data_IF_960808265643
#
_entry.id   IF_960808265643
#
_cell.length_a   1.000
_cell.length_b   1.000
_cell.length_c   1.000
_cell.angle_alpha   90.00
_cell.angle_beta   90.00
_cell.angle_gamma   90.00
#
_symmetry.space_group_name_H-M   'P 1'
#
loop_
_entity.id
_entity.type
_entity.pdbx_description
1 polymer ?
#
# COMPACT_ATOMS: atom_id res chain seq x y z
N UNK A 1 28.11 8.60 5.65
CA UNK A 1 28.10 7.52 4.66
C UNK A 1 27.58 7.89 3.14
N UNK A 2 27.64 7.20 2.53
CA UNK A 2 27.87 7.26 0.90
C UNK A 2 26.71 6.72 0.76
N UNK A 3 25.50 7.55 -0.33
CA UNK A 3 24.26 6.96 -0.94
C UNK A 3 24.68 6.15 -2.32
N UNK A 4 24.07 5.05 -2.52
CA UNK A 4 24.01 4.77 -3.79
C UNK A 4 23.07 4.73 -4.94
N UNK A 5 23.15 4.55 -5.57
CA UNK A 5 22.58 4.69 -7.09
C UNK A 5 20.77 4.53 -6.49
N UNK A 6 21.02 2.86 -5.50
CA UNK A 6 19.72 2.57 -5.37
C UNK A 6 18.69 3.39 -4.46
N UNK A 7 19.46 4.51 -3.75
CA UNK A 7 18.70 4.63 -2.46
C UNK A 7 19.22 4.33 -0.94
N UNK A 8 20.03 2.94 -1.20
CA UNK A 8 20.55 2.77 0.09
C UNK A 8 21.85 3.74 0.43
N UNK A 9 22.83 3.15 1.76
CA UNK A 9 23.65 3.31 1.92
C UNK A 9 24.70 2.61 2.56
N UNK A 10 25.91 3.35 2.12
CA UNK A 10 27.21 2.76 2.96
C UNK A 10 28.44 3.00 3.41
N UNK A 11 28.52 2.84 4.83
CA UNK A 11 29.22 3.23 5.67
C UNK A 11 30.63 2.44 5.43
N UNK A 12 31.98 2.86 4.90
CA UNK A 12 33.49 2.59 4.65
C UNK A 12 34.22 2.97 5.63
N UNK A 13 34.57 2.01 6.11
CA UNK A 13 35.66 2.16 7.59
C UNK A 13 37.18 1.97 6.99
N UNK A 14 38.00 2.48 8.01
CA UNK A 14 39.51 2.38 7.39
C UNK A 14 40.15 1.16 7.01
N UNK A 15 39.77 0.65 7.71
CA UNK A 15 40.07 -1.18 7.92
C UNK A 15 39.75 -1.94 6.71
N UNK A 16 38.37 -1.14 5.45
CA UNK A 16 37.93 -1.55 4.36
C UNK A 16 36.49 -2.75 4.46
N UNK A 17 36.34 -2.61 6.31
CA UNK A 17 34.86 -2.91 6.72
C UNK A 17 33.77 -2.27 5.74
N UNK A 18 32.78 -2.58 5.59
CA UNK A 18 31.88 -1.89 5.15
C UNK A 18 30.56 -1.79 5.62
N UNK A 19 29.41 -0.79 6.18
CA UNK A 19 28.23 -1.34 6.93
C UNK A 19 27.06 -0.85 5.74
N UNK A 20 26.10 -1.77 5.21
CA UNK A 20 25.39 -1.50 4.09
C UNK A 20 23.80 -1.70 4.69
N UNK A 21 23.08 -0.70 4.57
CA UNK A 21 21.69 -0.04 5.00
C UNK A 21 21.29 0.33 3.64
N UNK A 22 20.20 -0.85 3.41
CA UNK A 22 19.03 -0.63 2.16
C UNK A 22 18.07 1.08 2.32
N UNK A 23 17.99 1.34 3.46
CA UNK A 23 17.27 2.65 3.42
C UNK A 23 16.50 2.76 3.05
N UNK A 24 15.61 1.32 3.14
CA UNK A 24 13.71 1.40 2.77
C UNK A 24 13.70 1.64 0.66
N UNK A 25 15.19 1.54 0.09
CA UNK A 25 15.48 1.12 -1.03
C UNK A 25 14.57 0.25 -2.28
N UNK A 26 14.72 -1.21 -0.56
CA UNK A 26 13.70 -2.42 -1.40
C UNK A 26 12.92 -2.72 -0.71
N UNK A 27 11.81 -2.04 -0.36
CA UNK A 27 10.48 -1.96 0.49
C UNK A 27 10.05 -2.70 0.05
N UNK A 28 9.55 -2.16 -1.23
CA UNK A 28 8.36 -2.87 -2.19
C UNK A 28 9.10 -3.92 -3.29
N UNK A 29 10.18 -4.54 -2.89
CA UNK A 29 10.69 -5.76 -3.00
C UNK A 29 9.76 -7.14 -2.52
N UNK A 30 9.54 -8.19 -3.71
CA UNK A 30 8.31 -9.13 -3.24
C UNK A 30 8.98 -10.53 -2.59
N UNK A 31 8.17 -10.93 -1.39
CA UNK A 31 8.96 -11.95 -0.56
C UNK A 31 9.81 -12.79 -1.76
N UNK A 32 10.79 -13.27 -1.03
CA UNK A 32 11.93 -13.94 -1.76
C UNK A 32 12.56 -13.65 -2.97
N UNK A 33 12.01 -12.43 -3.53
CA UNK A 33 12.70 -12.03 -5.16
C UNK A 33 13.99 -11.69 -4.42
N UNK A 34 14.65 -11.60 -5.72
CA UNK A 34 16.22 -10.92 -4.95
C UNK A 34 16.44 -9.80 -5.93
N UNK A 35 17.53 -8.97 -5.46
CA UNK A 35 17.66 -7.84 -6.11
C UNK A 35 19.38 -7.86 -5.88
N UNK A 36 20.04 -7.48 -6.64
CA UNK A 36 21.42 -7.23 -6.75
C UNK A 36 21.54 -5.39 -6.82
N UNK A 37 22.36 -5.32 -5.40
CA UNK A 37 23.12 -3.60 -5.38
C UNK A 37 24.49 -3.63 -5.72
N UNK A 38 25.27 -2.97 -6.54
CA UNK A 38 26.38 -3.02 -6.93
C UNK A 38 27.07 -1.97 -6.48
N UNK A 39 28.16 -1.54 -6.43
CA UNK A 39 28.76 -0.47 -6.12
C UNK A 39 30.84 -0.98 -6.19
N UNK A 40 30.78 0.06 -7.10
CA UNK A 40 32.66 0.35 -7.46
C UNK A 40 33.51 1.01 -6.01
N UNK A 41 34.45 0.33 -5.99
CA UNK A 41 35.29 1.02 -5.30
C UNK A 41 36.57 1.01 -5.44
N UNK A 42 37.66 1.66 -5.15
CA UNK A 42 39.11 1.80 -5.63
C UNK A 42 40.40 1.83 -3.94
N UNK A 43 41.57 1.35 -4.31
CA UNK A 43 42.08 0.45 -3.21
C UNK A 43 43.55 1.28 -3.40
N UNK A 44 44.25 1.92 -2.71
CA UNK A 44 45.45 2.42 -3.26
C UNK A 44 46.86 1.57 -2.11
N UNK A 45 47.89 1.37 -2.79
CA UNK A 45 49.15 1.88 -1.91
C UNK A 45 49.73 2.83 -1.43
N UNK A 46 49.63 4.28 -1.96
CA UNK A 46 49.59 5.63 -2.09
C UNK A 46 50.57 5.91 -3.43
N UNK A 47 50.22 4.78 -4.29
CA UNK A 47 51.38 5.43 -5.53
C UNK A 47 50.55 4.79 -6.52
N UNK A 48 49.86 4.19 -6.64
CA UNK A 48 48.74 3.42 -7.80
C UNK A 48 47.38 2.95 -7.25
N UNK A 49 46.69 2.72 -8.35
CA UNK A 49 45.08 2.49 -7.54
C UNK A 49 44.78 1.20 -8.41
N UNK A 50 43.55 0.28 -7.91
CA UNK A 50 43.18 -0.73 -8.61
C UNK A 50 41.54 -0.74 -8.46
N UNK A 51 40.66 -0.69 -8.81
CA UNK A 51 39.30 -0.94 -8.85
C UNK A 51 38.90 -1.98 -8.95
N UNK A 52 37.44 -2.31 -8.11
CA UNK A 52 36.69 -3.64 -8.11
C UNK A 52 35.51 -2.82 -8.10
N UNK A 53 34.39 -3.91 -7.56
CA UNK A 53 33.37 -3.93 -7.49
C UNK A 53 32.70 -4.52 -6.16
N UNK A 54 31.77 -4.18 -5.40
CA UNK A 54 31.58 -5.15 -4.57
C UNK A 54 29.58 -5.32 -4.48
N UNK A 55 29.19 -6.44 -4.85
CA UNK A 55 27.22 -6.32 -5.27
C UNK A 55 26.72 -7.01 -3.84
N UNK A 56 25.97 -6.39 -3.39
CA UNK A 56 25.06 -7.09 -2.28
C UNK A 56 23.90 -8.06 -2.63
N UNK A 57 23.46 -8.98 -2.57
CA UNK A 57 21.88 -9.64 -2.97
C UNK A 57 21.89 -8.98 -1.96
N UNK A 58 20.25 -9.00 -2.26
CA UNK A 58 19.12 -8.32 -1.34
C UNK A 58 17.78 -9.80 -1.70
N UNK A 59 17.40 -10.03 -0.75
CA UNK A 59 15.94 -10.85 -0.67
C UNK A 59 14.80 -10.15 -0.45
N UNK A 60 13.75 -9.61 -0.84
CA UNK A 60 12.59 -9.43 -0.38
C UNK A 60 12.01 -10.13 0.86
N UNK A 61 11.45 -9.33 1.58
CA UNK A 61 10.57 -10.07 2.81
C UNK A 61 9.52 -9.79 2.53
N UNK A 62 8.82 -9.33 1.47
CA UNK A 62 7.48 -8.70 1.22
C UNK A 62 6.96 -7.26 1.86
N UNK A 63 5.68 -7.48 1.90
CA UNK A 63 4.79 -5.92 2.26
C UNK A 63 3.51 -5.63 2.50
N UNK A 64 3.06 -4.92 3.05
CA UNK A 64 1.73 -4.88 3.42
C UNK A 64 0.68 -4.00 2.59
N UNK A 65 0.01 -4.52 2.36
CA UNK A 65 -0.82 -3.71 1.02
C UNK A 65 -0.72 -2.61 1.48
N UNK A 66 -1.31 -2.06 0.07
CA UNK A 66 -1.43 0.01 0.03
C UNK A 66 -2.65 0.17 -0.78
N UNK A 67 -3.75 0.62 0.76
CA UNK A 67 -4.56 1.33 0.39
C UNK A 67 -4.93 2.24 -0.19
N UNK A 68 -5.27 3.22 -1.85
CA UNK A 68 -5.61 3.80 -2.30
C UNK A 68 -6.83 4.45 -2.29
N UNK A 69 -7.25 6.23 -1.64
CA UNK A 69 -8.41 6.63 -1.60
C UNK A 69 -9.34 6.54 -2.51
N UNK A 70 -10.71 5.70 -2.49
CA UNK A 70 -11.58 5.99 -3.50
C UNK A 70 -12.44 7.04 -3.52
N UNK A 71 -13.20 7.26 -4.99
CA UNK A 71 -13.75 8.32 -5.24
C UNK A 71 -14.97 8.09 -5.56
N UNK A 72 -16.50 8.62 -5.70
CA UNK A 72 -17.81 8.61 -6.33
C UNK A 72 -18.77 9.49 -6.49
N UNK A 73 -19.13 9.46 -6.92
CA UNK A 73 -20.15 10.40 -7.08
C UNK A 73 -22.09 9.84 -7.92
N UNK A 74 -22.71 10.59 -6.67
CA UNK A 74 -24.33 9.87 -6.88
C UNK A 74 -25.60 10.97 -6.90
N UNK A 75 -26.29 10.47 -7.53
CA UNK A 75 -27.82 11.61 -6.75
C UNK A 75 -27.87 11.39 -5.70
N UNK A 76 -28.68 11.95 -4.79
CA UNK A 76 -29.35 12.17 -3.37
C UNK A 76 -30.19 10.73 -3.20
N UNK A 77 -31.06 10.21 -4.54
CA UNK A 77 -31.92 8.97 -4.27
C UNK A 77 -31.51 7.87 -5.39
N UNK A 78 -30.04 7.71 -5.65
CA UNK A 78 -29.48 6.44 -6.17
C UNK A 78 -28.89 5.84 -5.40
N UNK A 79 -28.47 4.55 -5.29
CA UNK A 79 -27.63 3.90 -4.62
C UNK A 79 -26.66 3.21 -6.07
N UNK A 80 -25.07 3.27 -5.39
CA UNK A 80 -24.41 3.42 -6.15
C UNK A 80 -23.43 1.66 -5.91
N UNK A 81 -23.10 0.88 -6.82
CA UNK A 81 -22.10 -0.25 -6.57
C UNK A 81 -21.00 0.09 -7.55
N UNK A 82 -20.09 -0.08 -6.72
CA UNK A 82 -18.40 -0.15 -7.31
C UNK A 82 -17.55 -0.83 -6.28
N UNK A 83 -16.40 -0.98 -6.83
CA UNK A 83 -15.35 -1.73 -6.42
C UNK A 83 -14.06 -0.69 -5.50
N UNK A 84 -13.63 -0.86 -4.68
CA UNK A 84 -13.02 -0.07 -3.57
C UNK A 84 -11.62 -0.63 -3.45
N UNK A 85 -11.43 -2.20 -4.58
CA UNK A 85 -10.07 -2.41 -4.22
C UNK A 85 -9.38 -2.41 -5.26
N UNK A 86 -9.73 -1.97 -6.46
CA UNK A 86 -9.47 -2.09 -8.02
C UNK A 86 -8.24 -0.89 -7.92
N UNK A 87 -8.01 0.33 -7.08
CA UNK A 87 -6.91 1.07 -7.22
C UNK A 87 -5.83 0.66 -6.01
N UNK A 88 -6.33 -0.13 -4.99
CA UNK A 88 -5.66 -1.11 -4.17
C UNK A 88 -4.37 -1.94 -4.43
N UNK A 89 -3.43 -1.53 -4.03
CA UNK A 89 -1.92 -2.60 -4.47
C UNK A 89 -1.39 -3.56 -3.63
N UNK A 90 -0.38 -4.82 -3.99
CA UNK A 90 0.35 -5.19 -3.34
C UNK A 90 1.07 -5.62 -3.80
N UNK A 91 2.24 -4.85 -3.06
CA UNK A 91 4.46 -5.56 -3.66
C UNK A 91 4.27 -6.72 -3.93
N UNK A 92 3.66 -8.06 -3.28
CA UNK A 92 4.23 -9.40 -3.35
C UNK A 92 3.27 -9.98 -4.50
N UNK A 93 2.51 -9.06 -4.85
CA UNK A 93 1.05 -9.21 -6.15
C UNK A 93 0.50 -10.02 -5.57
N UNK A 94 0.18 -10.43 -4.14
CA UNK A 94 -1.27 -11.41 -3.65
C UNK A 94 -2.44 -10.45 -3.67
N UNK A 95 -3.77 -11.35 -3.93
CA UNK A 95 -4.92 -11.17 -4.05
C UNK A 95 -5.39 -10.19 -2.66
N UNK A 96 -6.30 -8.78 -3.06
CA UNK A 96 -6.55 -8.01 -1.64
C UNK A 96 -8.23 -9.06 -1.53
N UNK A 97 -8.35 -8.37 0.33
CA UNK A 97 -9.73 -8.95 0.39
C UNK A 97 -10.00 -8.04 1.49
N UNK A 98 -11.25 -6.93 1.45
CA UNK A 98 -11.81 -6.16 2.95
C UNK A 98 -11.93 -7.37 3.67
N UNK A 99 -11.14 -6.71 4.78
CA UNK A 99 -11.48 -7.78 6.06
C UNK A 99 -12.63 -7.22 7.43
N UNK A 100 -12.47 -5.46 7.15
CA UNK A 100 -12.97 -4.73 8.26
C UNK A 100 -13.67 -3.51 7.34
N UNK A 101 -14.50 -2.69 7.83
CA UNK A 101 -15.75 -1.79 7.57
C UNK A 101 -15.87 -1.21 8.60
N UNK A 102 -15.58 0.25 8.94
CA UNK A 102 -16.27 1.12 9.94
C UNK A 102 -15.73 0.66 11.37
N UNK A 103 -14.42 -0.09 11.48
CA UNK A 103 -14.29 -1.30 12.55
C UNK A 103 -15.02 -2.53 12.95
N UNK A 104 -16.16 -2.64 12.04
CA UNK A 104 -16.51 -4.21 11.79
C UNK A 104 -15.98 -4.64 11.13
N UNK A 105 -16.31 -6.54 11.24
CA UNK A 105 -15.62 -7.81 10.73
C UNK A 105 -16.66 -7.72 9.67
N UNK A 106 -15.76 -8.16 8.09
CA UNK A 106 -16.58 -8.73 7.02
C UNK A 106 -16.96 -10.50 7.01
N UNK A 107 -17.97 -10.50 6.93
CA UNK A 107 -18.87 -11.91 6.35
C UNK A 107 -18.44 -12.28 5.32
N UNK A 108 -18.63 -13.48 4.96
CA UNK A 108 -18.64 -14.24 4.06
C UNK A 108 -19.31 -13.72 2.90
N UNK A 109 -20.92 -13.77 3.47
CA UNK A 109 -21.73 -13.09 2.26
C UNK A 109 -21.94 -11.70 2.39
N UNK A 110 -21.09 -10.86 2.80
CA UNK A 110 -20.56 -9.46 2.89
C UNK A 110 -21.42 -8.86 4.30
N UNK A 111 -21.78 -7.42 4.61
CA UNK A 111 -21.43 -6.97 5.69
C UNK A 111 -22.50 -5.49 6.04
N UNK A 112 -23.52 -4.93 5.91
CA UNK A 112 -24.41 -3.93 6.16
C UNK A 112 -24.22 -3.39 7.44
N UNK A 113 -23.45 -1.70 7.14
CA UNK A 113 -23.18 -1.07 8.03
C UNK A 113 -24.13 0.32 7.91
N UNK A 114 -24.35 1.17 9.12
CA UNK A 114 -25.47 2.31 8.84
C UNK A 114 -23.70 2.86 9.42
N UNK A 115 -24.07 4.00 8.47
CA UNK A 115 -23.16 5.37 8.34
C UNK A 115 -23.60 6.49 9.31
N UNK A 116 -22.67 7.27 9.70
CA UNK A 116 -22.81 8.28 10.87
C UNK A 116 -23.86 9.39 9.93
N UNK A 117 -24.30 9.62 8.77
CA UNK A 117 -25.31 10.33 7.66
C UNK A 117 -26.62 9.56 7.92
N UNK A 118 -26.46 8.23 8.53
CA UNK A 118 -27.80 7.59 8.35
C UNK A 118 -28.15 6.76 6.61
N UNK A 119 -26.64 7.10 6.11
CA UNK A 119 -27.12 5.83 4.96
C UNK A 119 -26.34 4.39 5.12
N UNK A 120 -26.48 3.44 4.24
CA UNK A 120 -25.97 2.33 4.84
C UNK A 120 -24.98 2.05 3.30
N UNK A 121 -24.35 0.93 4.02
CA UNK A 121 -23.20 0.48 3.36
C UNK A 121 -23.04 -0.97 3.28
N UNK A 122 -23.60 -2.03 2.32
CA UNK A 122 -22.76 -3.45 2.19
C UNK A 122 -21.68 -3.75 1.69
N UNK A 123 -20.87 -4.02 2.33
CA UNK A 123 -19.43 -4.00 1.90
C UNK A 123 -19.10 -5.69 1.48
N UNK A 124 -18.49 -6.27 0.64
CA UNK A 124 -18.63 -7.35 0.65
C UNK A 124 -16.62 -8.12 0.31
N UNK A 125 -16.37 -9.09 1.05
CA UNK A 125 -14.77 -9.42 0.51
C UNK A 125 -14.42 -9.41 -0.18
N UNK A 126 -14.32 -9.34 -1.38
CA UNK A 126 -14.02 -8.69 -3.25
C UNK A 126 -14.02 -7.69 -3.25
N UNK A 127 -14.11 -6.51 -2.58
CA UNK A 127 -14.53 -4.98 -2.52
C UNK A 127 -15.32 -4.61 -3.02
N UNK A 128 -16.69 -5.13 -3.71
CA UNK A 128 -17.60 -5.36 -4.23
C UNK A 128 -18.62 -4.12 -2.66
N UNK A 129 -18.96 -2.85 -3.03
CA UNK A 129 -19.66 -2.13 -2.31
C UNK A 129 -21.14 -1.84 -2.83
N UNK A 130 -22.07 -1.58 -1.96
CA UNK A 130 -23.55 -1.00 -2.60
C UNK A 130 -23.56 -0.25 -0.94
N UNK A 131 -23.57 1.21 -1.43
CA UNK A 131 -24.08 2.54 -0.84
C UNK A 131 -25.36 2.60 -1.27
N UNK A 132 -26.25 2.78 -0.39
CA UNK A 132 -27.51 3.83 -0.17
C UNK A 132 -27.44 5.09 0.27
N UNK A 133 -28.05 5.88 -0.38
CA UNK A 133 -28.59 7.11 1.06
C UNK A 133 -29.15 6.88 1.83
N UNK A 134 -30.19 5.47 1.30
CA UNK A 134 -31.24 5.25 2.08
C UNK A 134 -32.18 7.01 2.73
N UNK A 135 -32.50 7.61 1.46
CA UNK A 135 -33.37 8.57 1.97
C UNK A 135 -33.10 9.62 2.87
N UNK A 136 -31.33 9.95 3.69
CA UNK A 136 -31.36 10.74 4.08
C UNK A 136 -30.73 12.01 2.84
N UNK A 137 -30.40 11.84 2.03
CA UNK A 137 -30.29 12.71 1.16
C UNK A 137 -31.73 13.33 0.21
N UNK A 138 -32.53 12.96 0.45
CA UNK A 138 -34.10 12.98 -0.09
C UNK A 138 -34.11 14.91 -0.60
N UNK A 139 -34.12 15.59 0.53
CA UNK A 139 -34.13 16.98 0.27
C UNK A 139 -33.22 17.99 0.23
N UNK A 140 -32.11 17.25 -0.42
CA UNK A 140 -30.83 17.94 -1.17
C UNK A 140 -31.04 18.84 -1.74
N UNK A 141 -31.18 20.01 -2.12
CA UNK A 141 -31.51 21.17 -3.05
C UNK A 141 -30.84 21.26 -4.15
N UNK A 142 -30.84 20.92 -5.81
CA UNK A 142 -30.50 21.19 -6.95
C UNK A 142 -28.97 22.10 -6.78
N UNK A 143 -27.85 21.67 -7.15
CA UNK A 143 -26.47 21.99 -6.91
C UNK A 143 -25.80 21.78 -5.87
N UNK A 144 -26.40 21.35 -4.81
CA UNK A 144 -25.39 21.43 -3.00
C UNK A 144 -25.42 19.75 -3.53
N UNK A 145 -24.15 19.51 -2.81
CA UNK A 145 -23.38 18.40 -2.80
C UNK A 145 -22.89 18.05 -1.08
N UNK A 146 -23.15 17.21 -0.63
CA UNK A 146 -22.48 16.34 0.61
C UNK A 146 -21.56 15.37 0.23
N UNK A 147 -20.31 14.99 0.94
CA UNK A 147 -19.65 14.05 1.04
C UNK A 147 -20.18 13.01 2.06
N UNK A 148 -19.92 12.10 1.95
CA UNK A 148 -20.24 10.64 3.03
C UNK A 148 -18.88 9.88 2.81
N UNK A 149 -18.61 9.51 4.07
CA UNK A 149 -17.03 8.61 3.74
C UNK A 149 -17.34 7.65 5.19
N UNK A 150 -16.48 6.97 4.59
CA UNK A 150 -16.59 5.48 5.96
C UNK A 150 -14.99 5.03 5.58
N UNK A 151 -14.35 4.16 6.54
CA UNK A 151 -12.70 3.36 6.04
C UNK A 151 -13.23 2.13 6.30
N UNK A 152 -12.32 1.59 5.12
CA UNK A 152 -12.32 -0.27 5.40
C UNK A 152 -11.32 -0.45 5.60
N UNK A 153 -11.05 -2.11 5.65
CA UNK A 153 -9.13 -2.45 5.28
C UNK A 153 -9.07 -3.35 4.77
N UNK A 154 -7.95 -3.48 4.14
CA UNK A 154 -7.65 -4.71 2.93
C UNK A 154 -6.82 -5.52 3.34
N UNK A 155 -6.77 -6.32 3.55
CA UNK A 155 -5.35 -7.53 3.25
C UNK A 155 -5.00 -8.56 2.54
N UNK A 156 -3.63 -9.20 2.19
CA UNK A 156 -3.24 -10.34 1.56
C UNK A 156 -3.16 -11.17 2.14
N UNK A 157 -3.33 -10.98 3.52
CA UNK A 157 -3.59 -12.44 4.31
C UNK A 157 -2.61 -12.57 5.28
N UNK A 158 -1.30 -11.61 5.22
CA UNK A 158 -0.36 -11.29 5.64
C UNK A 158 0.30 -10.31 6.57
N UNK A 159 -0.59 -8.68 5.76
CA UNK A 159 -0.64 -7.76 6.17
C UNK A 159 -2.01 -6.96 6.27
N UNK A 160 -2.43 -5.89 6.55
CA UNK A 160 -3.16 -4.76 6.41
C UNK A 160 -3.22 -3.53 5.79
N UNK A 161 -3.54 -2.74 5.42
CA UNK A 161 -3.85 -1.32 5.16
C UNK A 161 -5.07 -1.19 4.98
N UNK A 162 -5.65 0.80 5.64
CA UNK A 162 -6.57 1.04 5.82
C UNK A 162 -6.47 2.99 5.36
#
# INVERSE_FOLDING_TARGET
TVPLDSGAEVLVYPNGTIEYDPNGAFDSLPDGVTAEDCFPYTVSDGSMEASGEVCIMIVGEGGPPVADDDSETTSADMTVTTNIVLNDSDPDGDDLTVTIVEGEPIGSDGTSVPLDSGAEVMVYPNGTIEYDPNGVYDSLQEGVTVEDCFDYTVSDGSGSAT
#
